data_IF_237815299909
#
_entry.id   IF_237815299909
#
_cell.length_a   1.000
_cell.length_b   1.000
_cell.length_c   1.000
_cell.angle_alpha   90.00
_cell.angle_beta   90.00
_cell.angle_gamma   90.00
#
_symmetry.space_group_name_H-M   'P 1'
#
loop_
_entity.id
_entity.type
_entity.pdbx_description
1 polymer ?
#
# COMPACT_ATOMS: atom_id res chain seq x y z
N UNK A 1 6.55 -7.53 3.30
CA UNK A 1 5.87 -6.27 2.66
C UNK A 1 7.67 -5.67 2.38
N UNK A 2 7.87 -4.78 1.68
CA UNK A 2 9.12 -4.47 0.76
C UNK A 2 9.67 -2.49 0.69
N UNK A 3 8.45 -2.00 1.31
CA UNK A 3 8.09 -0.60 1.03
C UNK A 3 8.01 0.04 2.53
N UNK A 4 8.07 1.49 2.66
CA UNK A 4 8.19 2.23 3.80
C UNK A 4 7.01 2.12 4.71
N UNK A 5 5.76 1.75 4.74
CA UNK A 5 4.56 1.71 5.27
C UNK A 5 4.46 1.92 6.80
N UNK A 6 5.43 1.91 7.31
CA UNK A 6 5.58 1.73 8.85
C UNK A 6 6.88 2.53 9.46
N UNK A 7 6.53 3.41 10.30
CA UNK A 7 7.61 3.61 11.10
C UNK A 7 8.71 2.77 11.48
N UNK A 8 10.15 3.00 11.27
CA UNK A 8 10.74 1.73 12.20
C UNK A 8 11.76 1.86 13.40
N UNK A 9 10.68 3.36 13.78
CA UNK A 9 11.00 3.37 15.81
C UNK A 9 10.43 3.40 16.08
N UNK A 10 10.34 2.91 17.48
CA UNK A 10 9.23 3.41 18.49
C UNK A 10 8.88 4.35 18.99
N UNK A 11 10.02 5.41 18.90
CA UNK A 11 9.01 6.94 19.13
C UNK A 11 8.12 6.99 18.47
N UNK A 12 7.04 8.17 19.39
CA UNK A 12 6.11 8.59 18.57
C UNK A 12 6.67 9.32 16.94
N UNK A 13 6.01 9.29 16.44
CA UNK A 13 6.54 9.73 15.03
C UNK A 13 4.95 10.55 14.28
N UNK A 14 4.97 11.52 14.31
CA UNK A 14 3.82 12.24 13.38
C UNK A 14 4.19 13.30 12.10
N UNK A 15 5.57 13.06 11.89
CA UNK A 15 6.28 13.55 10.59
C UNK A 15 5.76 12.57 9.32
N UNK A 16 5.38 12.62 8.40
CA UNK A 16 5.00 11.58 7.36
C UNK A 16 6.11 10.87 6.62
N UNK A 17 5.78 9.74 6.03
CA UNK A 17 6.50 9.42 5.38
C UNK A 17 6.26 9.65 4.19
N UNK A 18 7.30 10.40 3.27
CA UNK A 18 7.23 10.82 1.72
C UNK A 18 8.08 9.51 1.03
N UNK A 19 7.75 8.86 -0.21
CA UNK A 19 8.77 8.05 -0.49
C UNK A 19 8.34 7.83 -1.84
N UNK A 20 9.52 7.94 -3.10
CA UNK A 20 9.37 8.21 -4.14
C UNK A 20 10.62 7.06 -4.96
N UNK A 21 9.70 5.95 -5.76
CA UNK A 21 10.94 5.18 -6.57
C UNK A 21 10.14 4.70 -7.45
N UNK A 22 10.80 5.59 -9.09
CA UNK A 22 10.42 4.92 -10.26
C UNK A 22 9.05 5.62 -10.27
N UNK A 23 7.81 4.91 -10.90
CA UNK A 23 6.21 5.53 -10.77
C UNK A 23 5.28 5.03 -9.50
N UNK A 24 6.12 4.00 -8.44
CA UNK A 24 5.99 4.12 -7.15
C UNK A 24 6.07 5.41 -6.65
N UNK A 25 4.51 5.81 -5.98
CA UNK A 25 5.12 6.99 -4.58
C UNK A 25 3.79 6.48 -3.56
N UNK A 26 4.82 6.44 -2.41
CA UNK A 26 3.64 6.30 -1.31
C UNK A 26 4.15 7.68 -0.11
N UNK A 27 2.99 7.44 0.79
CA UNK A 27 2.50 8.76 1.34
C UNK A 27 1.89 8.34 2.59
N UNK A 28 2.36 8.20 4.28
CA UNK A 28 1.81 7.67 4.97
C UNK A 28 1.58 8.87 6.44
N UNK A 29 0.74 8.64 6.49
CA UNK A 29 0.41 10.21 7.52
C UNK A 29 -0.67 9.35 8.69
N UNK A 30 -0.23 10.21 9.91
CA UNK A 30 -0.87 9.72 11.38
C UNK A 30 -1.39 11.22 11.93
N UNK A 31 -2.47 10.56 12.79
CA UNK A 31 -2.72 11.32 13.51
C UNK A 31 -2.08 11.86 15.23
N UNK A 32 -1.81 12.92 15.25
CA UNK A 32 -0.86 13.65 16.13
C UNK A 32 -1.08 12.76 17.37
N UNK A 33 -2.66 12.71 18.38
CA UNK A 33 -2.54 11.64 19.49
C UNK A 33 -1.96 10.69 19.43
N UNK A 34 -2.36 9.27 18.43
CA UNK A 34 -1.45 7.87 18.19
C UNK A 34 -0.38 8.26 17.81
N UNK A 35 0.19 8.61 16.73
CA UNK A 35 1.18 8.71 16.18
C UNK A 35 1.56 7.52 15.09
N UNK A 36 2.53 7.55 14.43
CA UNK A 36 2.63 6.44 13.25
C UNK A 36 2.29 5.43 13.45
N UNK A 37 2.01 4.14 13.06
CA UNK A 37 1.95 2.81 12.81
C UNK A 37 3.60 2.53 12.80
N UNK A 38 3.52 1.69 13.78
CA UNK A 38 4.91 1.42 13.75
C UNK A 38 5.32 -0.18 13.01
N UNK A 39 6.79 -0.71 12.89
CA UNK A 39 6.86 -1.88 12.04
C UNK A 39 6.55 -3.01 13.05
N UNK A 40 6.41 -2.81 14.51
CA UNK A 40 5.85 -3.87 15.95
C UNK A 40 4.16 -3.80 15.85
N UNK A 41 3.83 -2.91 15.16
CA UNK A 41 2.34 -2.99 14.74
C UNK A 41 2.12 -4.18 13.80
N UNK A 42 2.56 -4.10 13.17
CA UNK A 42 2.46 -5.03 11.68
C UNK A 42 2.47 -6.14 12.27
N UNK A 43 3.00 -6.77 13.16
CA UNK A 43 2.41 -7.88 13.90
C UNK A 43 1.54 -8.75 14.17
N UNK A 44 0.49 -7.18 14.33
CA UNK A 44 -1.04 -8.09 14.28
C UNK A 44 -1.40 -8.36 13.03
N UNK A 45 -0.93 -7.75 11.86
CA UNK A 45 -1.86 -8.08 10.75
C UNK A 45 -0.86 -9.37 10.50
N UNK A 46 0.07 -9.69 10.82
CA UNK A 46 0.59 -11.04 10.26
C UNK A 46 -0.18 -12.15 11.06
N UNK A 47 -0.82 -11.88 12.58
CA UNK A 47 -1.62 -12.65 12.69
C UNK A 47 -3.23 -12.99 12.20
N UNK A 48 -3.39 -11.63 11.88
CA UNK A 48 -4.67 -11.39 11.40
C UNK A 48 -4.67 -12.36 9.98
N UNK A 49 -3.66 -12.18 9.42
CA UNK A 49 -3.70 -13.09 8.10
C UNK A 49 -3.44 -14.54 7.87
N UNK A 50 -2.70 -14.70 9.25
CA UNK A 50 -2.76 -16.30 9.86
C UNK A 50 -3.48 -17.31 9.83
N UNK A 51 -4.40 -16.05 10.79
CA UNK A 51 -6.24 -16.98 10.96
C UNK A 51 -6.95 -16.72 9.60
N UNK A 52 -6.92 -15.91 8.52
CA UNK A 52 -7.67 -16.14 7.84
C UNK A 52 -6.94 -16.76 6.66
N UNK A 53 -6.19 -17.23 6.89
CA UNK A 53 -5.48 -18.40 5.77
C UNK A 53 -5.70 -19.80 6.56
N UNK A 54 -5.18 -19.71 7.70
CA UNK A 54 -5.72 -21.07 8.73
C UNK A 54 -7.41 -21.36 8.88
N UNK A 55 -8.12 -20.81 8.58
CA UNK A 55 -9.55 -20.93 8.24
C UNK A 55 -9.69 -21.44 7.19
N UNK A 56 -9.58 -20.60 6.04
CA UNK A 56 -9.43 -21.09 4.63
C UNK A 56 -9.19 -22.43 4.34
N UNK A 57 -7.80 -22.60 4.84
CA UNK A 57 -7.25 -24.04 4.47
C UNK A 57 -7.68 -24.69 5.27
N UNK A 58 -8.59 -24.46 6.42
CA UNK A 58 -9.66 -26.35 7.01
C UNK A 58 -10.55 -25.54 6.54
N UNK A 59 -10.84 -25.21 5.44
CA UNK A 59 -12.28 -25.17 4.62
C UNK A 59 -13.58 -24.25 5.52
N UNK A 60 -13.33 -23.82 6.28
CA UNK A 60 -14.01 -22.54 7.49
C UNK A 60 -14.53 -21.31 6.44
N UNK A 61 -16.00 -20.75 6.58
CA UNK A 61 -16.01 -19.72 6.17
C UNK A 61 -15.13 -18.45 6.38
N UNK A 62 -14.46 -17.96 6.16
CA UNK A 62 -13.60 -16.68 6.06
C UNK A 62 -14.21 -15.56 6.46
N UNK A 63 -13.85 -14.39 7.14
CA UNK A 63 -14.81 -13.37 7.51
C UNK A 63 -13.63 -11.71 7.32
N UNK A 64 -14.23 -10.84 7.10
CA UNK A 64 -13.26 -9.69 7.38
C UNK A 64 -13.67 -9.53 8.73
N UNK A 65 -14.59 -9.42 9.80
CA UNK A 65 -14.64 -9.18 10.68
C UNK A 65 -14.24 -10.48 11.91
N UNK A 66 -13.14 -10.11 12.52
CA UNK A 66 -12.16 -11.19 13.65
C UNK A 66 -12.76 -10.62 14.88
N UNK A 67 -12.54 -11.58 15.92
CA UNK A 67 -13.06 -11.99 17.32
C UNK A 67 -11.18 -12.59 17.62
N UNK A 68 -10.85 -12.24 18.45
CA UNK A 68 -9.80 -12.53 19.20
C UNK A 68 -9.56 -12.03 20.93
N UNK A 69 -9.33 -12.93 21.99
CA UNK A 69 -8.80 -12.43 23.20
C UNK A 69 -7.41 -11.60 22.84
N UNK A 70 -6.94 -10.87 23.74
CA UNK A 70 -5.47 -10.25 23.63
C UNK A 70 -5.01 -10.96 24.41
N UNK A 71 -4.98 -12.24 24.86
CA UNK A 71 -4.36 -13.36 24.99
C UNK A 71 -3.78 -14.12 24.31
N UNK A 72 -4.49 -14.65 22.96
CA UNK A 72 -4.60 -15.19 21.86
C UNK A 72 -3.69 -14.42 20.78
N UNK A 73 -3.63 -12.96 20.87
CA UNK A 73 -2.82 -12.36 19.71
C UNK A 73 -1.64 -11.98 19.96
N UNK A 74 -1.53 -11.63 21.70
CA UNK A 74 -0.07 -11.62 21.87
C UNK A 74 0.53 -13.04 22.22
N UNK A 75 0.16 -14.01 22.78
CA UNK A 75 0.75 -15.20 22.54
C UNK A 75 1.61 -15.26 21.39
N UNK A 76 0.62 -15.35 20.21
CA UNK A 76 0.76 -15.76 18.45
C UNK A 76 2.10 -14.97 18.43
N UNK A 77 1.84 -13.15 18.94
CA UNK A 77 2.97 -12.49 18.54
C UNK A 77 4.29 -12.59 19.39
N UNK A 78 4.07 -13.33 19.96
CA UNK A 78 5.27 -13.23 20.88
C UNK A 78 5.79 -12.27 21.91
N UNK A 79 4.49 -12.04 22.35
CA UNK A 79 4.50 -11.01 23.69
C UNK A 79 4.27 -11.13 25.19
N UNK A 80 4.77 -10.65 25.86
CA UNK A 80 4.17 -11.04 27.07
C UNK A 80 2.38 -10.38 27.26
N UNK A 81 1.86 -10.78 28.09
CA UNK A 81 0.19 -10.63 28.54
C UNK A 81 0.18 -9.96 29.58
N UNK A 82 1.26 -8.92 30.11
CA UNK A 82 0.93 -7.95 31.22
C UNK A 82 0.02 -6.85 30.88
N UNK A 83 -0.59 -6.33 32.05
CA UNK A 83 -1.39 -4.98 31.78
C UNK A 83 -0.63 -4.02 30.75
N UNK A 84 0.46 -3.61 30.45
CA UNK A 84 1.71 -2.78 30.09
C UNK A 84 1.03 -3.39 28.58
N UNK A 85 1.50 -4.72 28.11
CA UNK A 85 1.21 -5.45 26.83
C UNK A 85 0.10 -5.30 26.26
N UNK A 86 -1.21 -5.56 27.21
CA UNK A 86 -2.51 -5.07 26.76
C UNK A 86 -2.68 -3.95 26.14
N UNK A 87 -2.10 -3.11 27.22
CA UNK A 87 -2.32 -1.70 26.60
C UNK A 87 -1.43 -0.79 26.11
N UNK A 88 -0.52 -1.68 25.54
CA UNK A 88 0.38 -1.55 24.08
C UNK A 88 -0.31 -2.11 23.03
N UNK A 89 -1.24 -3.24 23.11
CA UNK A 89 -1.80 -3.87 22.05
C UNK A 89 -3.17 -2.88 21.52
N UNK A 90 -3.59 -2.08 22.28
CA UNK A 90 -4.91 -0.97 22.04
C UNK A 90 -4.36 0.33 21.28
N UNK A 91 -3.13 0.52 22.26
CA UNK A 91 -2.12 1.73 21.10
C UNK A 91 -1.86 1.06 19.64
N UNK A 92 -1.66 0.02 19.67
CA UNK A 92 -1.22 -0.46 18.34
C UNK A 92 -2.27 -0.35 17.48
N UNK A 93 -3.68 -1.02 17.83
CA UNK A 93 -5.15 -1.48 17.20
C UNK A 93 -5.22 0.39 17.00
N UNK A 94 -5.30 1.47 17.97
CA UNK A 94 -5.35 2.83 17.67
C UNK A 94 -4.36 2.98 16.05
N UNK A 95 -3.14 3.10 16.25
CA UNK A 95 -2.44 3.62 15.38
C UNK A 95 -2.62 2.70 13.97
N UNK A 96 -2.83 1.57 13.98
CA UNK A 96 -3.17 0.57 12.75
C UNK A 96 -4.62 1.28 11.69
N UNK A 97 -5.63 1.84 12.74
CA UNK A 97 -6.70 2.53 12.37
C UNK A 97 -6.38 3.79 11.72
N UNK A 98 -6.01 4.46 13.15
CA UNK A 98 -5.35 6.15 12.51
C UNK A 98 -4.24 6.40 11.61
N UNK A 99 -3.50 5.61 11.13
CA UNK A 99 -2.45 5.71 10.33
C UNK A 99 -2.72 5.63 8.78
N UNK A 100 -3.06 6.97 8.23
CA UNK A 100 -3.35 6.88 7.09
C UNK A 100 -2.42 6.35 5.89
N UNK A 101 -2.31 5.38 4.91
CA UNK A 101 -1.77 5.27 3.59
C UNK A 101 -2.47 5.76 1.87
N UNK A 102 -1.62 6.67 1.21
CA UNK A 102 -2.17 6.97 0.38
C UNK A 102 -0.97 6.06 -0.68
N UNK A 103 -1.30 5.76 -1.88
CA UNK A 103 0.01 5.26 -3.04
C UNK A 103 -1.12 5.03 -4.22
N UNK A 104 0.35 5.16 -5.44
CA UNK A 104 0.15 4.90 -6.54
C UNK A 104 0.66 2.82 -7.07
N UNK A 105 0.88 2.17 -6.30
CA UNK A 105 0.82 0.47 -5.87
C UNK A 105 0.10 -0.29 -6.59
N UNK A 106 0.05 -0.83 -7.80
CA UNK A 106 -0.73 -1.69 -8.40
C UNK A 106 -1.97 -1.09 -9.20
N UNK A 107 -1.75 0.75 -9.06
CA UNK A 107 -2.33 1.01 -9.81
C UNK A 107 -2.37 1.15 -11.53
N UNK A 108 -3.15 0.53 -12.14
CA UNK A 108 -2.61 0.10 -13.74
C UNK A 108 -3.38 1.77 -14.34
N UNK A 109 -3.52 2.58 -13.90
CA UNK A 109 -4.59 4.09 -14.51
C UNK A 109 -3.34 4.21 -13.90
N UNK A 110 -2.93 5.57 -14.77
CA UNK A 110 -2.08 6.74 -14.62
C UNK A 110 -3.05 8.03 -13.65
N UNK A 111 -2.67 8.49 -12.73
CA UNK A 111 -3.09 9.65 -11.85
C UNK A 111 -4.47 8.65 -10.50
N UNK A 112 -4.45 7.56 -10.96
CA UNK A 112 -4.60 6.96 -9.66
C UNK A 112 -4.42 6.49 -8.48
N UNK A 113 -4.57 7.30 -6.91
CA UNK A 113 -4.26 7.03 -5.99
C UNK A 113 -4.98 6.21 -4.80
N UNK A 114 -4.94 4.54 -4.43
CA UNK A 114 -5.45 4.43 -3.59
C UNK A 114 -5.26 4.70 -1.98
N UNK A 115 -6.22 4.93 -1.26
CA UNK A 115 -6.13 5.63 0.34
C UNK A 115 -6.61 4.54 1.20
N UNK A 116 -5.77 4.32 2.08
CA UNK A 116 -6.41 3.24 3.12
C UNK A 116 -5.64 3.21 4.49
N UNK A 117 -6.52 2.83 5.16
CA UNK A 117 -5.86 2.67 7.09
C UNK A 117 -5.29 1.02 6.73
N UNK A 118 -5.10 0.62 8.25
CA UNK A 118 -4.51 -0.84 8.05
C UNK A 118 -5.49 -1.66 8.68
N UNK A 119 -6.34 -1.09 9.59
CA UNK A 119 -8.05 -1.62 10.22
C UNK A 119 -8.49 -0.53 9.97
N UNK A 120 -10.11 -0.66 9.31
CA UNK A 120 -11.27 0.08 9.11
C UNK A 120 -11.71 0.51 10.75
N UNK A 121 -12.30 -0.99 11.69
CA UNK A 121 -12.67 -0.58 12.85
C UNK A 121 -11.54 -1.52 13.92
N UNK A 122 -12.09 -1.39 15.37
CA UNK A 122 -11.71 -2.32 16.27
C UNK A 122 -12.57 -1.50 17.40
N UNK A 123 -13.32 -2.43 18.34
CA UNK A 123 -14.28 -2.29 19.71
C UNK A 123 -13.11 -3.10 20.70
N UNK A 124 -12.98 -2.71 22.17
CA UNK A 124 -13.05 -3.53 23.18
C UNK A 124 -14.21 -4.39 23.70
N UNK A 125 -14.15 -5.25 23.71
CA UNK A 125 -14.91 -5.90 24.32
C UNK A 125 -14.89 -6.12 25.56
N UNK A 126 -15.68 -6.12 27.09
CA UNK A 126 -15.62 -5.69 28.43
C UNK A 126 -16.70 -6.66 28.69
N UNK A 127 -16.46 -7.48 29.63
CA UNK A 127 -17.42 -8.37 30.45
C UNK A 127 -18.17 -7.24 31.48
N UNK A 128 -19.20 -8.60 31.98
CA UNK A 128 -19.78 -7.53 32.84
C UNK A 128 -19.22 -7.69 34.39
N UNK A 129 -17.83 -7.76 34.44
CA UNK A 129 -17.01 -7.24 35.76
C UNK A 129 -15.92 -6.58 34.81
N UNK A 130 -15.96 -5.58 33.77
CA UNK A 130 -15.67 -4.38 33.81
C UNK A 130 -13.70 -4.73 33.11
N UNK A 131 -13.48 -6.32 32.87
CA UNK A 131 -12.33 -6.88 32.16
C UNK A 131 -12.31 -7.09 30.68
N UNK A 132 -11.33 -6.96 29.91
CA UNK A 132 -11.34 -6.98 28.43
C UNK A 132 -10.94 -8.46 28.71
N UNK A 133 -12.57 -8.93 27.19
CA UNK A 133 -12.68 -10.01 27.24
C UNK A 133 -12.86 -10.87 25.66
N UNK A 134 -12.60 -9.73 24.90
CA UNK A 134 -12.23 -9.61 23.71
C UNK A 134 -11.68 -8.63 22.70
N UNK A 135 -11.06 -8.65 21.68
CA UNK A 135 -11.22 -7.55 20.91
C UNK A 135 -11.76 -7.98 19.38
N UNK A 136 -12.95 -6.98 18.78
CA UNK A 136 -13.20 -7.15 17.97
C UNK A 136 -12.46 -6.38 16.82
N UNK A 137 -12.74 -6.36 15.26
CA UNK A 137 -11.53 -5.48 14.68
C UNK A 137 -12.18 -6.27 13.03
N UNK A 138 -12.54 -4.98 12.09
CA UNK A 138 -12.58 -5.33 10.48
C UNK A 138 -11.31 -4.64 10.24
N UNK A 139 -11.25 -6.13 9.17
CA UNK A 139 -10.07 -5.45 8.28
C UNK A 139 -10.69 -5.38 7.28
N UNK A 140 -9.34 -3.96 6.35
CA UNK A 140 -10.19 -3.81 4.67
C UNK A 140 -10.17 -4.91 4.04
N UNK A 141 -11.06 -4.32 3.12
CA UNK A 141 -11.13 -5.53 2.32
C UNK A 141 -10.14 -5.26 1.25
N UNK A 142 -9.32 -4.70 0.79
CA UNK A 142 -8.17 -5.24 0.19
C UNK A 142 -6.68 -6.05 0.58
N UNK A 143 -7.07 -5.44 1.97
CA UNK A 143 -6.39 -6.97 2.48
C UNK A 143 -7.07 -8.32 2.80
N UNK A 144 -7.92 -8.75 3.25
CA UNK A 144 -8.76 -9.79 2.92
C UNK A 144 -8.77 -10.24 1.43
N UNK A 145 -8.80 -9.67 0.76
CA UNK A 145 -8.22 -9.77 -0.84
C UNK A 145 -7.26 -10.52 -0.98
N UNK A 146 -6.44 -9.32 -0.92
CA UNK A 146 -4.85 -9.47 -1.09
C UNK A 146 -4.29 -11.09 0.47
N UNK A 147 -4.78 -11.69 0.53
CA UNK A 147 -4.50 -12.81 2.04
C UNK A 147 -5.29 -14.09 1.34
N UNK A 148 -6.88 -13.94 0.59
CA UNK A 148 -7.12 -14.82 -0.10
C UNK A 148 -6.47 -15.47 -1.30
N UNK A 149 -6.13 -14.44 -2.21
CA UNK A 149 -5.04 -14.60 -3.59
C UNK A 149 -4.09 -14.85 -3.62
N UNK A 150 -3.85 -15.71 -2.05
CA UNK A 150 -2.42 -16.29 -1.97
C UNK A 150 -1.06 -15.51 -2.72
N UNK A 151 -1.24 -14.35 -3.40
CA UNK A 151 -0.25 -14.13 -4.23
C UNK A 151 0.80 -13.43 -3.27
N UNK A 152 0.77 -12.91 -2.47
CA UNK A 152 1.46 -11.85 -1.62
C UNK A 152 1.91 -12.72 -0.03
N UNK A 153 1.02 -13.16 0.30
CA UNK A 153 1.44 -14.48 1.83
C UNK A 153 3.12 -14.83 1.85
N UNK A 154 3.72 -13.97 2.52
CA UNK A 154 5.12 -14.65 2.76
C UNK A 154 5.46 -15.31 3.85
N UNK A 155 5.67 -16.63 3.82
CA UNK A 155 5.64 -17.46 5.23
C UNK A 155 6.65 -16.80 5.97
N UNK A 156 6.00 -17.07 7.06
CA UNK A 156 7.13 -15.67 8.27
C UNK A 156 7.75 -17.12 9.07
N UNK A 157 9.27 -16.81 9.67
CA UNK A 157 9.46 -17.56 10.39
C UNK A 157 9.38 -18.05 11.51
N UNK A 158 9.10 -18.40 12.83
CA UNK A 158 8.54 -18.14 13.84
C UNK A 158 9.70 -16.99 15.17
N UNK A 159 10.85 -16.99 14.36
CA UNK A 159 11.94 -16.59 15.35
C UNK A 159 11.77 -14.99 14.61
N UNK A 160 11.37 -14.67 13.76
CA UNK A 160 11.13 -13.21 13.25
C UNK A 160 10.40 -12.11 14.40
N UNK A 161 9.81 -12.74 15.27
CA UNK A 161 9.00 -12.11 16.43
C UNK A 161 9.75 -11.58 17.15
N UNK A 162 10.84 -12.06 17.68
CA UNK A 162 12.22 -12.00 18.75
C UNK A 162 12.97 -11.05 18.20
N UNK A 163 12.80 -10.79 16.70
CA UNK A 163 13.52 -9.39 16.49
C UNK A 163 13.32 -8.06 16.90
N UNK A 164 14.55 -7.46 18.03
CA UNK A 164 14.00 -6.33 18.39
C UNK A 164 14.23 -4.95 17.82
N UNK A 165 14.87 -4.88 16.94
CA UNK A 165 15.28 -3.78 15.56
C UNK A 165 14.44 -3.52 15.11
N UNK A 166 13.94 -2.10 14.56
CA UNK A 166 12.54 -1.65 13.23
C UNK A 166 13.63 -1.97 12.14
N UNK A 167 14.83 -1.71 11.97
CA UNK A 167 15.42 -2.06 10.88
C UNK A 167 15.84 -3.69 10.55
N UNK A 168 16.11 -4.42 11.79
CA UNK A 168 16.41 -5.71 11.29
C UNK A 168 14.64 -6.23 10.99
N UNK A 169 13.89 -5.99 11.49
CA UNK A 169 12.08 -6.67 11.06
C UNK A 169 11.88 -6.40 9.77
N UNK A 170 12.45 -4.87 9.17
CA UNK A 170 12.20 -4.65 7.70
C UNK A 170 12.94 -5.06 7.00
N UNK A 171 14.58 -5.50 7.17
CA UNK A 171 15.20 -6.31 6.19
C UNK A 171 14.92 -7.28 6.22
N UNK A 172 14.40 -8.60 7.36
CA UNK A 172 13.69 -9.77 7.16
C UNK A 172 12.79 -10.08 6.16
N UNK A 173 11.38 -8.98 6.12
CA UNK A 173 10.97 -8.67 5.28
C UNK A 173 10.96 -8.72 3.79
N UNK A 174 12.17 -7.77 3.89
CA UNK A 174 12.62 -7.50 2.51
C UNK A 174 13.33 -8.61 1.99
N UNK A 175 14.48 -9.40 2.58
CA UNK A 175 14.79 -10.72 2.32
C UNK A 175 14.09 -11.75 2.17
N UNK A 176 13.13 -12.11 3.11
CA UNK A 176 12.15 -12.87 2.77
C UNK A 176 11.68 -12.83 1.37
N UNK A 177 11.29 -11.38 1.13
CA UNK A 177 10.24 -11.24 -0.38
C UNK A 177 11.07 -11.69 -2.00
N UNK A 178 12.48 -11.23 -0.98
CA UNK A 178 13.30 -11.62 -2.45
C UNK A 178 14.05 -12.72 -2.86
N UNK A 179 14.32 -13.51 -1.55
CA UNK A 179 15.08 -15.10 -0.92
C UNK A 179 14.27 -16.32 -1.59
N UNK A 180 13.38 -15.83 -1.46
CA UNK A 180 12.05 -17.12 -1.67
C UNK A 180 11.60 -17.72 -3.31
N UNK A 181 12.81 -16.81 -3.76
CA UNK A 181 12.70 -17.04 -5.60
C UNK A 181 14.12 -17.05 -6.12
N UNK A 182 15.07 -17.11 -5.21
CA UNK A 182 16.42 -16.61 -5.27
C UNK A 182 17.31 -17.71 -4.99
N UNK A 183 17.87 -18.98 -5.70
CA UNK A 183 18.29 -20.06 -4.68
C UNK A 183 20.10 -19.56 -4.38
N UNK A 184 20.90 -18.57 -5.47
CA UNK A 184 21.93 -17.99 -5.30
C UNK A 184 21.91 -16.36 -4.23
N UNK A 185 21.45 -16.33 -4.01
CA UNK A 185 20.76 -15.29 -3.05
C UNK A 185 20.75 -13.81 -4.05
N UNK A 186 20.95 -12.82 -3.66
CA UNK A 186 20.65 -11.42 -3.77
C UNK A 186 21.33 -10.16 -3.28
N UNK A 187 21.70 -9.41 -4.01
CA UNK A 187 22.70 -8.06 -4.13
C UNK A 187 21.20 -6.74 -3.80
N UNK A 188 21.90 -5.82 -2.68
CA UNK A 188 20.99 -4.94 -2.46
C UNK A 188 22.47 -3.44 -2.21
N UNK A 189 22.63 -2.63 -2.66
CA UNK A 189 23.26 -1.67 -2.49
C UNK A 189 23.11 -0.58 -1.46
N UNK A 190 23.73 -0.30 -0.37
CA UNK A 190 22.96 0.44 0.69
C UNK A 190 23.12 1.20 0.28
N UNK A 191 22.64 2.05 -0.30
CA UNK A 191 22.30 3.66 -0.35
C UNK A 191 20.62 2.96 -0.99
N UNK A 192 20.49 2.24 -1.98
CA UNK A 192 19.08 1.58 -2.41
C UNK A 192 17.97 1.09 -1.34
N UNK A 193 18.90 0.38 -0.10
CA UNK A 193 18.64 0.22 0.87
C UNK A 193 17.97 1.52 1.68
N UNK A 194 19.08 2.30 1.86
CA UNK A 194 18.26 3.50 2.99
C UNK A 194 17.31 3.53 1.90
N UNK A 195 16.91 4.74 0.44
CA UNK A 195 15.98 4.84 0.33
C UNK A 195 15.02 3.93 0.55
N UNK A 196 15.09 2.87 -0.06
CA UNK A 196 14.10 1.85 0.65
C UNK A 196 13.37 1.66 1.42
N UNK A 197 13.77 1.79 2.43
CA UNK A 197 13.82 1.79 4.20
C UNK A 197 12.59 2.93 4.34
N UNK A 198 12.85 3.73 3.95
CA UNK A 198 12.40 5.29 4.66
C UNK A 198 12.77 5.54 5.83
N UNK A 199 14.37 5.38 5.95
CA UNK A 199 14.93 5.71 7.55
C UNK A 199 14.64 7.35 7.79
N UNK A 200 14.33 7.96 8.47
CA UNK A 200 15.12 9.22 9.08
C UNK A 200 16.44 9.42 9.08
N UNK A 201 17.08 7.98 9.65
CA UNK A 201 18.27 8.12 10.24
C UNK A 201 19.08 8.66 9.02
N UNK A 202 20.68 9.27 9.34
CA UNK A 202 21.80 10.07 8.42
C UNK A 202 21.99 8.55 7.79
N UNK A 203 22.49 8.38 6.70
CA UNK A 203 23.03 7.41 5.87
C UNK A 203 24.43 6.42 6.68
N UNK A 204 25.23 7.28 6.88
CA UNK A 204 26.30 7.02 7.97
C UNK A 204 25.71 6.09 8.60
N UNK A 205 24.57 6.51 9.76
CA UNK A 205 24.28 5.74 11.03
C UNK A 205 23.41 4.39 10.29
N UNK A 206 22.56 4.42 9.27
CA UNK A 206 21.72 3.05 8.44
C UNK A 206 22.83 2.37 8.39
N UNK A 207 24.09 2.57 7.67
CA UNK A 207 24.92 1.93 7.37
C UNK A 207 25.61 1.30 8.73
N UNK A 208 25.99 1.92 9.85
CA UNK A 208 26.41 1.62 10.76
C UNK A 208 25.44 0.25 11.22
N UNK A 209 24.57 0.94 11.41
CA UNK A 209 23.06 -0.34 11.94
C UNK A 209 23.38 -1.57 10.62
N UNK A 210 23.37 -0.94 9.65
CA UNK A 210 23.09 -2.58 8.96
C UNK A 210 24.27 -3.28 8.87
N UNK A 211 25.79 -2.88 8.72
CA UNK A 211 27.12 -3.41 9.27
C UNK A 211 26.82 -4.29 10.57
N UNK A 212 26.00 -3.71 11.87
CA UNK A 212 25.90 -4.97 13.12
C UNK A 212 24.62 -5.55 12.64
N UNK A 213 23.87 -5.50 12.29
CA UNK A 213 23.23 -6.74 12.11
C UNK A 213 23.53 -7.67 11.26
N UNK A 214 24.52 -7.62 9.80
CA UNK A 214 25.24 -8.22 9.32
C UNK A 214 26.33 -9.23 10.29
N UNK A 215 26.70 -8.28 11.20
CA UNK A 215 27.82 -9.14 12.41
C UNK A 215 26.83 -9.85 12.99
N UNK A 216 25.60 -9.56 13.63
CA UNK A 216 25.25 -10.13 14.53
C UNK A 216 23.95 -11.67 13.68
N UNK A 217 24.24 -11.67 12.61
CA UNK A 217 23.68 -12.64 11.45
C UNK A 217 21.75 -12.67 12.24
N UNK A 218 21.22 -11.90 12.69
CA UNK A 218 20.19 -12.13 13.67
C UNK A 218 18.34 -12.75 12.65
N UNK A 219 19.05 -12.24 11.36
CA UNK A 219 17.65 -12.63 10.44
C UNK A 219 17.53 -14.72 10.25
N UNK A 220 16.44 -14.90 10.61
CA UNK A 220 16.47 -16.38 11.23
C UNK A 220 16.27 -17.04 9.42
N UNK A 221 16.67 -18.27 9.25
CA UNK A 221 16.60 -18.54 7.90
C UNK A 221 17.75 -18.06 6.75
N UNK A 222 18.19 -16.83 7.17
CA UNK A 222 19.56 -15.71 6.27
C UNK A 222 20.49 -16.14 6.53
N UNK A 223 22.12 -16.09 5.49
CA UNK A 223 23.07 -15.36 5.91
C UNK A 223 23.56 -13.78 5.02
N UNK A 224 23.76 -13.01 6.07
CA UNK A 224 23.91 -11.83 5.26
C UNK A 224 25.34 -12.07 4.95
N UNK A 225 26.10 -10.59 3.99
CA UNK A 225 27.45 -10.85 3.91
C UNK A 225 27.27 -8.98 3.33
N UNK A 226 28.51 -8.70 3.47
CA UNK A 226 29.06 -7.34 2.86
C UNK A 226 29.99 -7.71 1.99
N UNK A 227 29.25 -7.48 0.48
CA UNK A 227 30.14 -7.25 -0.76
C UNK A 227 30.63 -6.09 -1.06
N UNK A 228 31.95 -5.72 -1.29
CA UNK A 228 32.59 -4.35 -2.27
C UNK A 228 32.98 -4.57 -3.60
N UNK A 229 31.81 -3.94 -4.45
CA UNK A 229 31.90 -3.77 -5.88
C UNK A 229 33.61 -3.10 -6.44
N UNK A 230 33.76 -3.41 -7.61
CA UNK A 230 34.93 -2.63 -8.17
C UNK A 230 34.90 -0.88 -8.26
N UNK A 231 33.77 -0.77 -8.35
CA UNK A 231 33.61 0.88 -7.95
C UNK A 231 33.56 1.42 -6.40
N UNK A 232 33.68 0.87 -5.39
CA UNK A 232 33.39 1.15 -4.33
C UNK A 232 32.50 1.13 -3.54
N UNK A 233 31.33 0.68 -4.32
CA UNK A 233 29.74 0.60 -3.38
C UNK A 233 30.28 -0.63 -2.79
N UNK A 234 29.29 -0.19 -1.92
CA UNK A 234 28.95 -1.26 -0.74
C UNK A 234 27.43 -2.54 -0.61
N UNK A 235 27.65 -3.46 -1.27
CA UNK A 235 26.62 -3.85 -1.27
C UNK A 235 25.84 -5.22 -0.32
N UNK A 236 24.92 -5.09 0.43
CA UNK A 236 24.14 -5.89 1.17
C UNK A 236 24.26 -7.00 0.08
N UNK A 237 24.52 -8.52 0.94
CA UNK A 237 24.23 -9.54 -0.11
C UNK A 237 23.58 -10.54 0.92
N UNK A 238 22.80 -11.74 0.53
CA UNK A 238 22.42 -12.67 1.96
C UNK A 238 21.94 -13.87 0.67
N UNK A 239 22.03 -15.14 1.78
CA UNK A 239 21.71 -16.46 0.91
C UNK A 239 20.90 -17.24 2.03
N UNK A 240 19.81 -18.61 1.43
CA UNK A 240 19.37 -18.90 2.10
C UNK A 240 20.07 -19.85 3.15
N UNK A 241 19.60 -19.94 4.61
CA UNK A 241 20.73 -20.52 5.60
C UNK A 241 20.49 -22.31 5.41
N UNK A 242 21.64 -23.00 5.00
CA UNK A 242 21.13 -24.42 5.04
C UNK A 242 20.81 -24.98 6.21
N UNK A 243 20.60 -24.24 7.23
CA UNK A 243 20.48 -24.83 8.43
C UNK A 243 18.47 -25.27 8.39
N UNK A 244 18.09 -24.19 8.01
CA UNK A 244 16.73 -24.07 7.90
C UNK A 244 15.90 -25.48 7.53
N UNK A 245 15.10 -25.95 8.15
CA UNK A 245 14.47 -27.66 7.61
C UNK A 245 13.77 -27.14 5.92
N UNK A 246 13.84 -28.05 5.70
CA UNK A 246 12.66 -28.41 4.32
C UNK A 246 11.90 -27.15 3.93
N UNK A 247 11.69 -26.55 2.80
CA UNK A 247 11.40 -25.38 2.06
C UNK A 247 9.93 -26.28 2.25
N UNK A 248 9.40 -24.90 3.62
CA UNK A 248 8.00 -24.74 4.13
C UNK A 248 6.72 -24.75 2.85
N UNK A 249 6.12 -25.43 2.79
CA UNK A 249 5.45 -25.32 1.85
C UNK A 249 4.12 -24.16 3.12
N UNK A 250 3.02 -23.60 2.17
CA UNK A 250 2.19 -22.25 2.61
C UNK A 250 1.60 -22.26 3.88
N UNK A 251 1.97 -23.47 4.60
CA UNK A 251 0.75 -23.48 5.96
C UNK A 251 1.84 -23.56 7.18
N UNK A 252 1.16 -22.12 8.06
CA UNK A 252 1.65 -21.75 9.06
C UNK A 252 1.30 -22.74 10.06
N UNK A 253 1.93 -23.41 10.86
CA UNK A 253 1.60 -24.40 12.16
C UNK A 253 1.15 -23.69 13.29
N UNK A 254 0.17 -23.19 13.24
CA UNK A 254 -0.55 -22.48 14.65
C UNK A 254 0.06 -23.61 16.10
N UNK A 255 0.86 -23.08 16.74
CA UNK A 255 0.48 -24.23 17.82
C UNK A 255 -0.58 -24.15 19.05
N UNK A 256 -1.69 -23.29 18.51
CA UNK A 256 -3.00 -23.03 19.19
C UNK A 256 -3.47 -24.83 19.18
N UNK A 257 -4.29 -25.52 20.16
CA UNK A 257 -4.63 -26.89 19.83
C UNK A 257 -5.83 -26.43 19.33
N UNK A 258 -5.79 -27.64 18.11
CA UNK A 258 -6.66 -28.61 17.48
C UNK A 258 -7.99 -28.52 17.72
N UNK A 259 -8.34 -28.21 18.99
CA UNK A 259 -9.88 -28.11 19.39
C UNK A 259 -10.34 -26.62 20.00
N UNK A 260 -11.16 -26.00 19.39
CA UNK A 260 -11.92 -25.05 19.80
C UNK A 260 -13.10 -25.83 20.41
N UNK A 261 -13.56 -26.16 21.70
CA UNK A 261 -14.39 -26.55 22.07
C UNK A 261 -15.47 -25.20 21.65
N UNK A 262 -16.72 -25.34 20.92
CA UNK A 262 -17.19 -24.65 20.90
C UNK A 262 -18.35 -24.80 22.28
N UNK A 263 -17.96 -23.91 22.82
CA UNK A 263 -18.87 -23.73 24.51
C UNK A 263 -20.06 -23.18 24.27
N UNK A 264 -19.82 -22.22 23.20
CA UNK A 264 -21.64 -20.92 22.78
C UNK A 264 -22.31 -22.27 21.79
N UNK A 265 -23.11 -21.90 22.69
CA UNK A 265 -24.37 -22.27 21.87
C UNK A 265 -24.92 -20.84 20.32
N UNK A 266 -25.00 -21.83 18.96
CA UNK A 266 -24.29 -21.55 18.01
C UNK A 266 -24.87 -20.04 18.17
N UNK A 267 -23.91 -19.09 17.77
CA UNK A 267 -24.47 -17.58 17.81
C UNK A 267 -25.53 -17.35 16.48
N UNK A 268 -26.36 -16.81 16.57
CA UNK A 268 -27.44 -17.02 15.91
C UNK A 268 -28.15 -15.73 14.60
N UNK A 269 -26.37 -15.62 14.03
CA UNK A 269 -25.86 -14.50 12.49
C UNK A 269 -25.60 -15.83 11.70
N UNK A 270 -26.74 -16.23 10.98
CA UNK A 270 -26.40 -16.69 9.83
C UNK A 270 -26.45 -15.87 8.75
N UNK A 271 -25.53 -15.68 7.70
CA UNK A 271 -25.96 -15.19 6.34
C UNK A 271 -27.29 -15.22 6.18
N UNK A 272 -28.35 -14.74 5.94
CA UNK A 272 -29.73 -15.85 4.63
C UNK A 272 -29.08 -16.10 3.72
N UNK A 273 -29.43 -18.03 3.27
CA UNK A 273 -29.60 -18.18 2.49
C UNK A 273 -30.00 -17.66 1.08
N UNK A 274 -29.28 -17.29 0.30
CA UNK A 274 -29.99 -16.56 -1.12
C UNK A 274 -30.94 -17.43 -1.77
N UNK A 275 -32.23 -17.01 -1.82
CA UNK A 275 -32.99 -17.82 -1.88
C UNK A 275 -33.55 -17.72 -3.47
N UNK A 276 -32.30 -17.07 -3.92
CA UNK A 276 -32.45 -17.07 -5.63
C UNK A 276 -32.74 -18.61 -6.38
N UNK A 277 -33.67 -19.13 -6.18
CA UNK A 277 -33.86 -20.09 -7.61
C UNK A 277 -33.35 -19.54 -8.66
N UNK A 278 -33.36 -19.87 -10.14
CA UNK A 278 -33.45 -19.37 -11.23
C UNK A 278 -34.70 -20.00 -11.89
N UNK A 279 -35.98 -18.78 -11.71
CA UNK A 279 -37.04 -18.25 -12.40
C UNK A 279 -37.24 -18.44 -13.44
N UNK A 280 -37.47 -19.15 -14.61
CA UNK A 280 -37.90 -19.03 -15.60
C UNK A 280 -38.86 -18.01 -16.13
N UNK A 281 -39.13 -17.23 -16.10
CA UNK A 281 -40.22 -16.08 -17.01
C UNK A 281 -39.67 -15.02 -17.45
N UNK A 282 -39.31 -14.82 -18.98
CA UNK A 282 -39.32 -13.86 -19.34
C UNK A 282 -40.12 -12.95 -19.07
N UNK A 283 -40.19 -11.88 -18.59
CA UNK A 283 -41.63 -10.53 -18.82
C UNK A 283 -40.65 -9.57 -17.52
N UNK A 284 -39.89 -8.16 -17.82
CA UNK A 284 -39.99 -7.53 -17.16
C UNK A 284 -41.43 -6.48 -16.90
N UNK A 285 -41.74 -6.86 -15.57
CA UNK A 285 -43.10 -5.48 -14.85
C UNK A 285 -42.47 -4.24 -15.32
N UNK A 286 -43.61 -3.66 -15.32
CA UNK A 286 -42.96 -1.82 -15.68
C UNK A 286 -42.81 -1.45 -14.22
N UNK A 287 -41.96 0.01 -14.67
CA UNK A 287 -41.48 0.49 -13.63
C UNK A 287 -41.77 1.35 -12.76
N UNK A 288 -41.96 1.59 -11.51
CA UNK A 288 -42.28 2.56 -10.66
C UNK A 288 -42.27 3.67 -10.74
N UNK A 289 -43.23 4.25 -10.88
CA UNK A 289 -43.07 6.32 -11.26
C UNK A 289 -43.63 6.81 -10.15
N UNK A 290 -44.47 6.31 -9.10
CA UNK A 290 -45.20 7.11 -8.68
C UNK A 290 -44.28 7.30 -6.96
N UNK A 291 -42.86 7.48 -6.84
CA UNK A 291 -42.33 8.14 -5.76
C UNK A 291 -40.72 9.01 -5.98
N UNK A 292 -41.31 10.22 -6.37
CA UNK A 292 -40.93 11.46 -5.93
C UNK A 292 -40.97 12.44 -6.91
N UNK A 293 -42.05 13.58 -6.94
CA UNK A 293 -42.32 14.40 -7.70
C UNK A 293 -42.19 15.63 -7.33
N UNK A 294 -41.58 16.07 -6.13
CA UNK A 294 -41.38 17.25 -5.61
C UNK A 294 -39.48 17.70 -5.12
N UNK A 295 -38.79 16.98 -6.31
CA UNK A 295 -37.57 17.43 -6.77
C UNK A 295 -36.46 17.27 -7.74
N UNK A 296 -36.80 17.94 -8.61
CA UNK A 296 -35.24 17.95 -9.60
C UNK A 296 -36.15 18.35 -11.51
N UNK A 297 -37.04 19.54 -11.96
CA UNK A 297 -36.76 19.83 -13.15
C UNK A 297 -37.33 21.29 -12.50
N UNK A 298 -36.31 22.08 -13.78
CA UNK A 298 -36.39 21.83 -14.77
C UNK A 298 -35.21 23.22 -15.26
N UNK A 299 -34.53 23.00 -14.38
CA UNK A 299 -33.16 24.29 -15.02
C UNK A 299 -32.36 23.80 -15.25
N UNK A 300 -31.70 22.38 -15.20
CA UNK A 300 -30.18 22.22 -15.52
C UNK A 300 -30.15 21.41 -16.75
N UNK A 301 -31.29 21.74 -17.57
CA UNK A 301 -31.26 20.94 -18.72
C UNK A 301 -31.32 22.31 -20.23
N UNK A 302 -31.57 23.26 -19.77
CA UNK A 302 -31.22 24.14 -21.18
C UNK A 302 -29.39 24.88 -20.58
N UNK A 303 -28.98 24.65 -19.63
CA UNK A 303 -27.52 25.72 -19.39
C UNK A 303 -26.47 24.03 -19.60
N UNK A 304 -26.87 22.53 -19.46
CA UNK A 304 -25.98 22.10 -19.70
C UNK A 304 -25.73 21.93 -21.42
N UNK A 305 -27.00 22.19 -22.51
CA UNK A 305 -27.04 22.50 -23.48
C UNK A 305 -26.37 23.80 -24.45
N UNK A 306 -26.29 24.93 -23.51
CA UNK A 306 -25.34 26.04 -23.52
C UNK A 306 -24.12 25.94 -23.39
N UNK A 307 -23.81 25.18 -22.66
CA UNK A 307 -22.61 24.95 -22.22
C UNK A 307 -21.66 23.57 -23.35
N UNK A 308 -22.63 22.83 -23.75
CA UNK A 308 -22.32 22.10 -25.02
C UNK A 308 -21.74 22.98 -26.00
N UNK A 309 -22.61 23.61 -26.69
CA UNK A 309 -22.80 24.40 -27.83
C UNK A 309 -21.76 25.55 -27.59
N UNK A 310 -21.03 25.98 -26.37
CA UNK A 310 -20.41 27.13 -26.37
C UNK A 310 -18.52 26.13 -26.29
N UNK A 311 -18.77 25.39 -25.88
CA UNK A 311 -17.22 24.39 -26.12
C UNK A 311 -17.30 24.03 -27.21
N UNK A 312 -18.21 23.19 -27.72
CA UNK A 312 -18.19 23.14 -29.03
C UNK A 312 -17.90 24.54 -30.46
N UNK A 313 -18.00 25.53 -29.82
CA UNK A 313 -17.82 26.48 -31.15
C UNK A 313 -15.96 26.82 -30.66
N UNK A 314 -15.61 27.14 -29.69
CA UNK A 314 -14.31 27.20 -28.85
C UNK A 314 -13.47 26.48 -29.52
N UNK A 315 -13.39 24.74 -29.65
CA UNK A 315 -12.49 23.98 -30.06
C UNK A 315 -12.61 23.98 -31.55
N UNK A 316 -13.50 24.48 -32.53
CA UNK A 316 -13.66 24.75 -34.05
C UNK A 316 -12.52 26.34 -34.45
N UNK A 317 -13.11 26.95 -33.38
CA UNK A 317 -12.06 28.25 -33.75
C UNK A 317 -10.48 27.68 -33.41
N UNK A 318 -10.12 27.00 -32.63
CA UNK A 318 -8.51 26.94 -32.84
C UNK A 318 -8.41 25.79 -33.47
N UNK A 319 -9.18 25.29 -34.03
CA UNK A 319 -8.84 23.68 -35.54
C UNK A 319 -8.47 24.35 -36.87
N UNK A 320 -9.01 25.92 -37.21
CA UNK A 320 -8.91 26.54 -38.74
C UNK A 320 -7.72 26.73 -38.99
N UNK A 321 -6.89 27.37 -38.34
CA UNK A 321 -5.80 28.31 -39.02
C UNK A 321 -4.77 27.33 -39.22
N UNK A 322 -4.88 26.14 -39.89
CA UNK A 322 -3.51 25.60 -39.92
C UNK A 322 -4.13 24.59 -41.70
N UNK A 323 -4.38 25.30 -42.45
CA UNK A 323 -4.92 24.09 -43.94
C UNK A 323 -4.90 25.14 -45.09
N UNK A 324 -4.75 26.23 -45.64
CA UNK A 324 -4.92 26.71 -46.64
C UNK A 324 -3.56 27.93 -46.52
N UNK A 325 -1.87 27.63 -47.60
CA UNK A 325 -1.06 28.55 -47.96
C UNK A 325 -0.25 27.99 -48.93
N UNK A 326 -0.52 27.35 -49.47
CA UNK A 326 0.44 26.60 -51.20
C UNK A 326 -0.73 26.50 -52.16
N UNK A 327 -0.04 27.23 -53.47
CA UNK A 327 -0.46 27.08 -54.10
C UNK A 327 -1.62 27.86 -55.54
N UNK A 328 -1.71 29.47 -55.73
CA UNK A 328 -1.68 29.62 -57.17
C UNK A 328 -1.68 31.14 -57.46
N UNK A 329 -1.04 30.86 -58.36
CA UNK A 329 -0.37 32.25 -59.32
C UNK A 329 -1.35 32.96 -60.00
N UNK A 330 -1.13 34.22 -60.20
CA UNK A 330 -1.18 35.35 -61.50
C UNK A 330 -2.65 35.57 -61.82
N UNK A 331 -3.12 36.22 -62.37
CA UNK A 331 -2.79 38.07 -62.70
C UNK A 331 -3.80 38.89 -63.04
N UNK A 332 -3.73 40.13 -63.39
CA UNK A 332 -2.49 40.92 -63.56
C UNK A 332 -2.78 42.86 -62.98
N UNK A 333 -1.94 43.83 -64.10
CA UNK A 333 -2.24 44.94 -63.63
C UNK A 333 -2.94 45.76 -62.41
N UNK A 334 -2.14 47.50 -62.25
CA UNK A 334 -1.74 48.38 -63.19
C UNK A 334 -0.98 49.43 -62.12
N UNK A 335 0.21 49.64 -62.44
CA UNK A 335 0.48 51.26 -61.98
C UNK A 335 1.27 51.51 -60.88
N UNK A 336 2.54 52.30 -60.14
CA UNK A 336 3.47 52.92 -61.33
C UNK A 336 4.71 53.20 -60.70
N UNK A 337 6.08 52.97 -61.16
CA UNK A 337 7.05 53.84 -61.18
C UNK A 337 7.53 54.19 -59.88
N UNK A 338 8.83 53.89 -58.97
CA UNK A 338 10.40 54.54 -59.66
C UNK A 338 11.51 53.80 -58.94
N UNK A 339 12.91 53.19 -60.00
CA UNK A 339 13.62 53.54 -59.31
C UNK A 339 14.41 53.74 -57.59
N UNK A 340 15.06 53.16 -57.32
CA UNK A 340 16.54 53.14 -57.48
C UNK A 340 17.53 52.05 -56.84
N UNK A 341 18.92 51.67 -57.18
CA UNK A 341 19.88 51.01 -56.74
C UNK A 341 20.68 50.75 -55.24
N UNK A 342 21.41 50.30 -54.95
CA UNK A 342 22.00 50.17 -53.80
C UNK A 342 23.20 50.43 -53.32
N UNK A 343 23.53 50.32 -52.18
CA UNK A 343 25.40 50.01 -51.41
C UNK A 343 25.36 49.89 -50.10
N UNK A 344 25.85 48.35 -49.47
CA UNK A 344 27.42 48.62 -49.06
C UNK A 344 27.12 49.46 -48.15
N UNK A 345 28.28 49.39 -47.62
CA UNK A 345 29.20 48.10 -46.37
C UNK A 345 29.16 47.88 -45.16
N UNK A 346 29.64 46.81 -45.18
CA UNK A 346 30.65 47.13 -43.39
C UNK A 346 30.99 47.17 -42.04
N UNK A 347 31.38 46.58 -41.49
CA UNK A 347 32.08 46.65 -40.40
C UNK A 347 31.46 46.15 -38.82
N UNK A 348 31.97 45.25 -38.23
CA UNK A 348 32.33 44.47 -36.99
C UNK A 348 32.67 45.84 -35.58
N UNK A 349 32.76 45.33 -35.06
CA UNK A 349 32.94 44.53 -33.61
C UNK A 349 32.25 45.02 -32.18
N UNK A 350 32.67 43.96 -31.17
CA UNK A 350 32.47 43.94 -29.75
C UNK A 350 31.28 44.57 -29.16
N UNK A 351 31.30 43.89 -27.97
CA UNK A 351 31.92 42.79 -26.85
C UNK A 351 31.69 42.79 -25.59
N UNK A 352 31.38 42.31 -24.54
CA UNK A 352 31.39 41.71 -22.92
C UNK A 352 30.23 42.30 -22.39
N UNK A 353 29.30 42.00 -21.86
CA UNK A 353 29.44 41.53 -20.71
C UNK A 353 28.41 40.55 -20.28
#
# INVERSE_FOLDING_TARGET
>A
MAYPFFSLSKSHRVAPIDFSAGAVSIRVEAVPDHGMATIWDADILIWAASQIVEARDAGLRTSRLMMATPYEILTFIGRGTSLRDYRRLKAALDRLQSTTISTTLRQTAEGRRHRFSWINEWQERTNHKGRPDGVEMIVPDWFYQAVLDDALILTIDRAYFDLTGGLERWLYRLVRKHGGRQKDGWRFDFRHLHQKSGSLSPFKRFAFELRDIIRRQPLPGYTLFTEIEYGGRMLLAFEPSPACGKPVDGLVPSGTRTIVLSGTQGSCYQEPKQGVKPGNRFENRALNLESNEESNFEERRRDVQKLIVKVGNALKVTSGDKRHAQDRSATADTFTVRRRTPTASSDDPSGGA
#
